data_IF_697185797615
#
_entry.id   IF_697185797615
#
_cell.length_a   1.000
_cell.length_b   1.000
_cell.length_c   1.000
_cell.angle_alpha   90.00
_cell.angle_beta   90.00
_cell.angle_gamma   90.00
#
_symmetry.space_group_name_H-M   'P 1'
#
loop_
_entity.id
_entity.type
_entity.pdbx_description
1 polymer ?
#
# COMPACT_ATOMS: atom_id res chain seq x y z
N UNK A 1 -22.06 2.58 -7.45
CA UNK A 1 -20.53 2.37 -7.06
C UNK A 1 -20.28 4.28 -6.91
N UNK A 2 -20.11 4.88 -5.81
CA UNK A 2 -19.79 6.10 -5.96
C UNK A 2 -18.19 6.39 -5.55
N UNK A 3 -17.29 5.70 -6.24
CA UNK A 3 -16.24 5.93 -5.82
C UNK A 3 -15.09 6.82 -5.18
N UNK A 4 -15.51 7.80 -6.00
CA UNK A 4 -14.92 9.23 -5.63
C UNK A 4 -15.14 9.57 -4.03
N UNK A 5 -16.79 9.46 -3.62
CA UNK A 5 -17.13 9.74 -1.91
C UNK A 5 -16.11 8.19 -0.96
N UNK A 6 -16.27 7.07 -1.44
CA UNK A 6 -15.40 6.02 -0.85
C UNK A 6 -13.57 6.85 -0.83
N UNK A 7 -13.49 6.83 -2.15
CA UNK A 7 -11.96 7.51 -2.04
C UNK A 7 -11.55 8.50 -0.88
N UNK A 8 -12.58 9.57 -1.18
CA UNK A 8 -12.42 10.79 0.41
C UNK A 8 -12.66 10.38 1.52
N UNK A 9 -13.81 9.15 1.63
CA UNK A 9 -13.69 8.23 3.26
C UNK A 9 -12.41 7.46 3.83
N UNK A 10 -11.31 6.85 2.52
CA UNK A 10 -10.27 6.24 2.52
C UNK A 10 -9.19 7.00 2.57
N UNK A 11 -9.42 8.20 3.08
CA UNK A 11 -8.21 9.43 2.94
C UNK A 11 -7.29 9.61 4.23
N UNK A 12 -8.13 9.79 5.37
CA UNK A 12 -7.60 9.86 6.37
C UNK A 12 -6.39 8.50 6.72
N UNK A 13 -7.37 7.11 6.36
CA UNK A 13 -5.77 5.68 6.48
C UNK A 13 -5.05 5.76 5.71
N UNK A 14 -5.16 6.52 3.87
CA UNK A 14 -3.83 6.69 3.38
C UNK A 14 -2.98 7.96 4.49
N UNK A 15 -3.43 8.53 4.47
CA UNK A 15 -2.51 9.57 4.91
C UNK A 15 -1.70 8.84 5.92
N UNK A 16 -2.06 8.99 7.00
CA UNK A 16 -1.91 7.92 8.29
C UNK A 16 -0.89 6.86 7.82
N UNK A 17 -1.12 5.58 6.91
CA UNK A 17 0.10 4.41 6.32
C UNK A 17 0.71 5.55 5.45
N UNK A 18 0.66 6.62 4.63
CA UNK A 18 1.95 6.99 4.32
C UNK A 18 2.82 7.43 5.23
N UNK A 19 2.16 8.00 5.99
CA UNK A 19 3.47 8.77 6.91
C UNK A 19 4.13 7.35 8.14
N UNK A 20 3.64 6.15 8.41
CA UNK A 20 3.81 5.63 9.33
C UNK A 20 5.09 5.07 8.01
N UNK A 21 4.76 4.54 6.88
CA UNK A 21 5.98 4.06 6.09
C UNK A 21 7.27 4.92 5.78
N UNK A 22 6.69 6.39 5.68
CA UNK A 22 7.67 7.58 5.96
C UNK A 22 8.47 7.57 7.25
N UNK A 23 7.91 6.86 7.75
CA UNK A 23 8.86 7.32 9.19
C UNK A 23 9.88 5.86 9.47
N UNK A 24 9.33 4.74 8.63
CA UNK A 24 10.65 3.65 8.35
C UNK A 24 10.63 3.41 7.46
N UNK A 25 11.63 3.69 6.89
CA UNK A 25 12.13 3.51 5.48
C UNK A 25 13.12 2.51 5.50
N UNK A 26 12.98 1.69 4.34
CA UNK A 26 13.82 1.00 4.20
C UNK A 26 14.62 0.11 2.68
N UNK A 27 15.90 -0.45 2.62
CA UNK A 27 16.62 -0.24 0.97
C UNK A 27 16.28 -1.50 0.41
N UNK A 28 16.10 -1.12 -0.86
CA UNK A 28 15.71 -1.91 -1.75
C UNK A 28 16.68 -3.44 -1.69
N UNK A 29 15.16 -4.65 -1.84
CA UNK A 29 15.53 -5.39 -1.30
C UNK A 29 15.72 -6.15 0.27
N UNK A 30 15.83 -4.71 1.39
CA UNK A 30 15.45 -5.04 2.63
C UNK A 30 14.27 -4.65 3.12
N UNK A 31 13.30 -4.44 2.27
CA UNK A 31 11.64 -4.12 2.94
C UNK A 31 11.08 -5.32 3.67
N UNK A 32 11.62 -5.88 5.06
CA UNK A 32 11.11 -6.86 5.55
C UNK A 32 9.90 -6.13 6.38
N UNK A 33 9.99 -5.14 7.48
CA UNK A 33 8.72 -4.64 7.72
C UNK A 33 8.01 -4.01 7.21
N UNK A 34 8.02 -3.02 5.86
CA UNK A 34 7.01 -2.73 5.09
C UNK A 34 6.22 -3.69 4.09
N UNK A 35 7.28 -4.55 3.76
CA UNK A 35 6.41 -5.98 3.32
C UNK A 35 5.40 -6.84 4.45
N UNK A 36 5.64 -6.89 5.41
CA UNK A 36 4.74 -7.52 6.64
C UNK A 36 3.51 -6.40 6.97
N UNK A 37 3.96 -5.20 7.20
CA UNK A 37 3.10 -4.27 7.19
C UNK A 37 1.50 -4.23 6.68
N UNK A 38 2.05 -4.29 5.13
CA UNK A 38 1.39 -4.56 3.94
C UNK A 38 0.62 -5.59 4.32
N UNK A 39 0.96 -6.69 4.64
CA UNK A 39 0.27 -8.13 4.64
C UNK A 39 -0.53 -8.00 5.61
N UNK A 40 -0.46 -7.81 6.91
CA UNK A 40 -1.01 -7.18 8.01
C UNK A 40 -2.62 -6.49 7.65
N UNK A 41 -2.42 -5.68 6.70
CA UNK A 41 -3.09 -4.12 6.01
C UNK A 41 -4.10 -5.08 5.19
N UNK A 42 -3.90 -6.41 3.96
CA UNK A 42 -4.49 -6.93 3.50
C UNK A 42 -5.24 -8.21 4.31
N UNK A 43 -4.53 -8.82 5.18
CA UNK A 43 -4.96 -9.95 6.05
C UNK A 43 -6.77 -9.38 6.93
N UNK A 44 -6.59 -7.63 7.43
CA UNK A 44 -7.87 -7.02 7.96
C UNK A 44 -8.79 -6.76 7.44
N UNK A 45 -8.62 -6.73 6.22
CA UNK A 45 -9.31 -6.47 4.67
C UNK A 45 -10.08 -8.05 4.39
N UNK A 46 -9.49 -9.51 5.04
CA UNK A 46 -9.94 -10.42 4.64
C UNK A 46 -9.15 -10.39 2.76
N UNK A 47 -8.18 -9.88 2.61
CA UNK A 47 -7.99 -10.29 1.13
C UNK A 47 -6.62 -11.29 1.13
N UNK A 48 -6.97 -11.89 0.37
CA UNK A 48 -5.85 -13.47 0.24
C UNK A 48 -4.37 -12.80 -0.46
N UNK A 49 -3.35 -13.78 0.03
CA UNK A 49 -2.19 -12.35 -0.37
C UNK A 49 -1.25 -13.96 -0.18
N UNK A 50 -0.16 -13.25 -0.99
CA UNK A 50 0.92 -14.43 -1.17
C UNK A 50 2.26 -13.67 -1.32
N UNK A 51 3.38 -14.14 -0.98
CA UNK A 51 4.70 -13.38 -0.55
C UNK A 51 5.38 -13.92 -2.25
N UNK A 52 5.80 -12.90 -2.78
CA UNK A 52 6.33 -13.25 -4.51
C UNK A 52 7.60 -13.05 -3.75
N UNK A 53 9.16 -13.72 -4.20
CA UNK A 53 10.19 -13.09 -3.65
C UNK A 53 10.44 -13.15 -1.78
N UNK A 54 11.61 -12.11 -2.08
CA UNK A 54 11.40 -12.26 -0.21
C UNK A 54 10.83 -10.96 -0.04
N UNK A 55 10.21 -9.87 -0.49
CA UNK A 55 9.53 -8.72 0.20
C UNK A 55 8.63 -8.47 -0.57
N UNK A 56 8.44 -9.00 -1.91
CA UNK A 56 7.23 -8.66 -2.55
C UNK A 56 5.83 -9.40 -2.01
N UNK A 57 4.63 -8.15 -2.74
CA UNK A 57 3.44 -9.04 -1.80
C UNK A 57 2.69 -8.86 -3.25
N UNK A 58 1.74 -10.08 -3.35
CA UNK A 58 1.00 -10.30 -4.20
C UNK A 58 -0.47 -10.80 -3.87
N UNK A 59 -1.66 -9.61 -4.02
CA UNK A 59 -3.16 -10.05 -3.12
C UNK A 59 -4.06 -9.67 -4.52
N UNK A 60 -4.92 -10.46 -4.51
CA UNK A 60 -6.08 -11.23 -5.22
C UNK A 60 -7.28 -10.55 -4.70
N UNK A 61 -7.95 -9.96 -5.54
CA UNK A 61 -9.62 -9.51 -5.32
C UNK A 61 -10.19 -9.94 -6.23
N UNK A 62 -10.94 -10.77 -6.10
CA UNK A 62 -11.90 -11.33 -7.06
C UNK A 62 -13.34 -11.07 -7.58
N UNK A 63 -13.90 -10.11 -8.05
CA UNK A 63 -15.11 -9.33 -7.85
C UNK A 63 -16.07 -10.13 -8.36
N UNK A 64 -17.70 -10.48 -7.89
CA UNK A 64 -18.64 -11.20 -7.92
C UNK A 64 -19.24 -11.31 -9.53
N UNK A 65 -19.19 -10.32 -10.27
CA UNK A 65 -19.00 -10.38 -11.47
C UNK A 65 -18.45 -10.73 -12.55
N UNK A 66 -18.51 -11.60 -13.48
CA UNK A 66 -17.86 -11.58 -14.75
C UNK A 66 -17.06 -10.76 -15.37
N UNK A 67 -15.72 -10.54 -15.73
CA UNK A 67 -14.87 -9.81 -16.09
C UNK A 67 -13.31 -9.95 -16.36
N UNK A 68 -12.77 -8.74 -16.94
CA UNK A 68 -11.30 -9.15 -17.01
C UNK A 68 -10.38 -9.23 -16.04
N UNK A 69 -9.04 -9.13 -16.03
CA UNK A 69 -7.81 -9.11 -14.87
C UNK A 69 -7.48 -7.73 -15.21
N UNK A 70 -6.83 -6.88 -13.87
CA UNK A 70 -6.43 -5.72 -14.18
C UNK A 70 -5.46 -5.71 -13.21
N UNK A 71 -3.89 -6.27 -13.31
CA UNK A 71 -3.26 -5.55 -12.12
C UNK A 71 -2.97 -4.13 -11.91
N UNK A 72 -2.46 -4.20 -10.53
CA UNK A 72 -2.14 -2.59 -10.08
C UNK A 72 -1.07 -2.75 -9.21
N UNK A 73 -0.07 -2.12 -9.61
CA UNK A 73 1.31 -1.94 -8.74
C UNK A 73 2.18 -0.94 -7.94
N UNK A 74 2.53 -0.78 -7.01
CA UNK A 74 3.06 -0.08 -6.09
C UNK A 74 4.34 -0.46 -5.85
N UNK A 75 5.64 0.17 -5.93
CA UNK A 75 6.67 -0.01 -4.90
C UNK A 75 6.80 0.54 -3.78
N UNK A 76 7.51 -0.28 -2.84
CA UNK A 76 8.03 0.08 -1.64
C UNK A 76 9.36 0.57 -0.76
N UNK A 77 10.23 0.48 -1.65
CA UNK A 77 11.68 0.93 -1.48
C UNK A 77 11.76 1.98 -0.97
N UNK A 78 12.65 2.24 0.01
CA UNK A 78 13.00 4.03 -0.14
C UNK A 78 14.72 3.82 -0.67
N UNK A 79 15.41 5.23 -0.64
CA UNK A 79 16.66 5.68 -0.79
C UNK A 79 17.57 5.94 0.47
N UNK A 80 19.06 5.39 -0.03
CA UNK A 80 19.64 5.62 0.79
C UNK A 80 20.15 7.57 1.14
N UNK A 81 19.20 7.88 0.86
CA UNK A 81 19.30 9.38 1.26
C UNK A 81 19.11 10.35 2.65
N UNK A 82 19.39 10.85 3.22
CA UNK A 82 19.11 11.61 4.64
C UNK A 82 18.61 12.50 4.50
N UNK A 83 17.11 12.22 5.27
CA UNK A 83 16.22 13.19 5.03
C UNK A 83 16.31 14.65 5.80
N UNK A 84 16.39 15.71 4.92
CA UNK A 84 16.14 17.22 5.48
C UNK A 84 15.31 17.80 5.75
N UNK A 85 14.28 17.32 6.00
CA UNK A 85 12.85 18.12 5.88
C UNK A 85 12.76 17.88 6.97
N UNK A 86 11.54 18.88 8.20
CA UNK A 86 11.25 18.91 9.44
C UNK A 86 9.77 18.16 8.94
N UNK A 87 9.55 17.45 9.23
CA UNK A 87 7.70 16.93 9.67
C UNK A 87 7.65 16.33 10.69
N UNK A 88 6.81 16.24 11.29
CA UNK A 88 6.03 14.76 12.34
C UNK A 88 6.31 13.38 12.22
N UNK A 89 6.36 13.30 10.60
CA UNK A 89 6.81 11.55 10.23
C UNK A 89 8.22 12.15 9.14
N UNK A 90 8.91 12.27 10.09
CA UNK A 90 9.82 12.42 9.47
C UNK A 90 10.68 11.12 9.61
N UNK A 91 11.51 10.68 8.79
CA UNK A 91 12.45 9.11 8.97
C UNK A 91 12.91 9.01 9.67
N UNK A 92 13.19 7.78 10.88
CA UNK A 92 13.50 7.85 12.54
C UNK A 92 14.73 6.61 11.96
N UNK A 93 14.86 6.28 10.73
CA UNK A 93 15.95 5.32 9.97
C UNK A 93 16.84 6.24 9.70
N UNK A 94 17.94 6.70 10.06
CA UNK A 94 19.30 7.70 9.47
C UNK A 94 19.72 7.37 8.50
N UNK A 95 19.78 8.18 7.74
CA UNK A 95 20.76 7.91 6.43
C UNK A 95 19.42 7.61 5.30
N UNK A 96 18.58 6.98 5.67
CA UNK A 96 17.45 6.42 4.84
C UNK A 96 16.17 7.19 4.54
N UNK A 97 15.56 7.45 3.34
CA UNK A 97 14.80 8.27 3.17
C UNK A 97 13.40 7.75 2.19
N UNK A 98 12.12 7.91 2.20
CA UNK A 98 11.22 7.57 0.37
C UNK A 98 11.12 8.72 0.06
N UNK A 99 12.43 9.03 -0.46
CA UNK A 99 12.87 10.41 -1.20
C UNK A 99 12.02 10.61 -2.91
N UNK A 100 11.32 9.25 -3.42
CA UNK A 100 10.80 9.00 -4.61
C UNK A 100 8.62 8.87 -4.37
N UNK A 101 8.43 9.07 -3.07
CA UNK A 101 7.41 8.69 -2.85
C UNK A 101 6.37 7.33 -3.08
N UNK A 102 7.02 6.42 -2.91
CA UNK A 102 6.75 4.94 -2.80
C UNK A 102 5.79 4.80 -1.23
N UNK A 103 6.31 5.18 -1.02
CA UNK A 103 5.63 5.44 1.06
C UNK A 103 4.06 5.57 0.09
N UNK A 104 3.98 6.62 -0.31
CA UNK A 104 2.24 7.37 -0.87
C UNK A 104 2.30 6.20 -1.66
N UNK A 105 2.62 5.72 -3.18
CA UNK A 105 1.97 4.51 -3.80
C UNK A 105 1.85 3.37 -3.15
N UNK A 106 2.66 2.91 -2.08
CA UNK A 106 1.93 1.60 -1.34
C UNK A 106 0.55 2.13 -0.41
N UNK A 107 0.57 2.96 0.32
CA UNK A 107 -0.68 3.51 1.10
C UNK A 107 -2.00 3.62 0.27
N UNK A 108 -1.54 4.48 -1.25
CA UNK A 108 -2.87 4.30 -1.74
C UNK A 108 -3.01 3.07 -2.59
N UNK A 109 -2.47 1.94 -3.22
CA UNK A 109 -2.74 1.02 -3.21
C UNK A 109 -3.31 0.54 -1.97
N UNK A 110 -3.13 0.18 -1.31
CA UNK A 110 -3.84 -0.54 0.21
C UNK A 110 -5.27 0.53 0.20
N UNK A 111 -5.26 1.75 -0.04
CA UNK A 111 -6.72 2.41 -0.37
C UNK A 111 -7.85 1.50 -0.92
N UNK A 112 -7.19 1.60 -2.40
CA UNK A 112 -7.58 1.54 -3.57
C UNK A 112 -8.45 -0.29 -2.86
N UNK A 113 -7.30 -1.15 -2.14
CA UNK A 113 -7.55 -2.37 -1.92
C UNK A 113 -8.79 -2.76 -1.13
N UNK A 114 -8.65 -1.61 0.28
CA UNK A 114 -9.71 -1.56 0.97
C UNK A 114 -11.24 -1.24 0.29
N UNK A 115 -11.12 -0.29 -0.51
CA UNK A 115 -12.70 0.26 -1.66
C UNK A 115 -12.84 -0.83 -2.55
N UNK A 116 -12.09 -1.46 -2.99
CA UNK A 116 -12.29 -2.72 -3.71
C UNK A 116 -12.81 -3.71 -3.11
N UNK A 117 -12.63 -3.95 -1.86
CA UNK A 117 -13.05 -5.40 -0.77
C UNK A 117 -14.30 -5.30 -0.56
N UNK A 118 -14.73 -3.71 -0.40
CA UNK A 118 -16.02 -3.19 0.61
C UNK A 118 -17.01 -3.60 -0.31
N UNK A 119 -16.72 -3.21 -1.85
CA UNK A 119 -17.51 -3.03 -3.35
C UNK A 119 -17.83 -4.32 -4.31
N UNK A 120 -16.97 -5.90 -3.30
CA UNK A 120 -16.56 -6.80 -4.44
C UNK A 120 -18.07 -7.51 -4.91
N UNK A 121 -19.14 -7.07 -4.51
CA UNK A 121 -20.08 -7.52 -5.30
C UNK A 121 -20.38 -6.69 -6.30
N UNK A 122 -20.19 -5.42 -6.59
CA UNK A 122 -20.41 -4.90 -7.67
C UNK A 122 -19.22 -5.19 -8.42
N UNK A 123 -18.30 -5.47 -8.09
CA UNK A 123 -17.01 -5.36 -8.80
C UNK A 123 -16.71 -6.69 -10.26
N UNK A 124 -16.81 -6.05 -11.38
CA UNK A 124 -16.81 -7.26 -12.40
C UNK A 124 -15.29 -7.40 -12.75
N UNK A 125 -14.57 -9.05 -12.51
CA UNK A 125 -13.96 -9.75 -12.94
C UNK A 125 -12.84 -9.18 -11.99
N UNK A 126 -11.60 -9.34 -11.87
CA UNK A 126 -10.64 -9.79 -10.79
C UNK A 126 -9.39 -8.54 -10.97
N UNK A 127 -8.71 -8.34 -9.82
CA UNK A 127 -8.11 -6.66 -9.36
C UNK A 127 -6.55 -8.10 -8.61
#
# INVERSE_FOLDING_TARGET
>A
MDIKNLAAEAKDYVIELRREFHMYPEKSGEEIRTSRRVKEELDKMGIPNINAGETGVIATIKGEKPGKTVALRADMDALEVSEKNDKPYKSKNEGLMHACGHDGHTAMLLGVAKILSDIKCELPGTV
#
